data_IF_756393722004
#
_entry.id   IF_756393722004
#
_cell.length_a   1.000
_cell.length_b   1.000
_cell.length_c   1.000
_cell.angle_alpha   90.00
_cell.angle_beta   90.00
_cell.angle_gamma   90.00
#
_symmetry.space_group_name_H-M   'P 1'
#
loop_
_entity.id
_entity.type
_entity.pdbx_description
1 polymer ?
#
# COMPACT_ATOMS: atom_id res chain seq x y z
N UNK A 1 -0.99 10.78 -4.17
CA UNK A 1 -1.65 8.91 -4.12
C UNK A 1 -1.01 8.23 -2.59
N UNK A 2 -1.94 7.74 -1.99
CA UNK A 2 -1.53 6.89 -1.10
C UNK A 2 -0.70 5.50 -1.23
N UNK A 3 0.27 5.61 -1.18
CA UNK A 3 1.45 4.08 -2.08
C UNK A 3 1.05 3.05 -0.57
N UNK A 4 0.62 1.96 -1.31
CA UNK A 4 0.19 0.75 -0.62
C UNK A 4 0.98 -0.41 -0.42
N UNK A 5 1.08 -1.21 0.29
CA UNK A 5 2.11 -1.93 0.34
C UNK A 5 1.76 -3.22 1.45
N UNK A 6 2.46 -4.99 1.68
CA UNK A 6 2.05 -5.56 2.00
C UNK A 6 2.56 -5.68 3.38
N UNK A 7 1.56 -5.59 4.79
CA UNK A 7 1.33 -5.25 5.86
C UNK A 7 2.90 -6.10 6.61
N UNK A 8 2.94 -7.13 6.25
CA UNK A 8 4.07 -8.03 7.22
C UNK A 8 5.62 -7.86 6.53
N UNK A 9 5.04 -7.46 5.24
CA UNK A 9 6.61 -7.80 4.23
C UNK A 9 6.64 -6.81 3.04
N UNK A 10 7.65 -5.62 3.42
CA UNK A 10 7.93 -4.74 2.25
C UNK A 10 8.02 -5.31 1.00
N UNK A 11 8.42 -6.35 0.84
CA UNK A 11 9.31 -6.75 -0.12
C UNK A 11 8.44 -7.66 -0.88
N UNK A 12 6.98 -8.01 -0.83
CA UNK A 12 6.04 -8.82 -1.52
C UNK A 12 5.24 -7.66 -2.27
N UNK A 13 5.76 -8.33 -3.93
CA UNK A 13 5.90 -7.10 -5.12
C UNK A 13 4.69 -7.25 -5.27
N UNK A 14 3.90 -8.14 -4.98
CA UNK A 14 2.28 -8.07 -5.54
C UNK A 14 1.58 -7.00 -4.95
N UNK A 15 1.88 -6.27 -4.11
CA UNK A 15 1.21 -5.57 -3.16
C UNK A 15 1.14 -4.19 -3.57
N UNK A 16 2.02 -4.33 -3.67
CA UNK A 16 2.67 -2.17 -4.38
C UNK A 16 1.85 -1.67 -5.55
N UNK A 17 0.96 -1.18 -5.04
CA UNK A 17 -0.05 -0.71 -5.36
C UNK A 17 -0.30 0.90 -4.99
N UNK A 18 -1.02 1.80 -5.67
CA UNK A 18 -1.60 3.15 -4.95
C UNK A 18 -2.67 3.66 -4.83
N UNK A 19 -3.64 4.28 -3.91
CA UNK A 19 -4.88 4.88 -3.98
C UNK A 19 -4.94 6.27 -3.73
N UNK A 20 -5.50 6.96 -5.13
CA UNK A 20 -5.68 8.44 -5.47
C UNK A 20 -6.61 8.86 -4.75
N UNK A 21 -6.68 9.69 -3.78
CA UNK A 21 -7.51 10.63 -2.99
C UNK A 21 -7.65 11.86 -3.68
N UNK A 22 -8.98 12.50 -3.20
CA UNK A 22 -9.10 14.13 -3.95
C UNK A 22 -10.29 14.33 -3.02
N UNK A 23 -10.25 15.86 -2.17
CA UNK A 23 -11.32 16.06 -1.43
C UNK A 23 -11.05 18.00 -2.44
N UNK A 24 -12.29 18.05 -2.91
CA UNK A 24 -12.58 18.63 -3.89
C UNK A 24 -12.35 20.78 -3.10
N UNK A 25 -12.14 20.26 -2.10
CA UNK A 25 -12.54 21.34 -1.29
C UNK A 25 -11.54 22.02 -0.24
N UNK A 26 -10.85 20.58 -0.17
CA UNK A 26 -9.27 20.73 1.09
C UNK A 26 -8.09 20.17 0.83
N UNK A 27 -7.00 20.42 1.42
CA UNK A 27 -7.31 21.42 2.73
C UNK A 27 -7.67 22.87 2.52
N UNK A 28 -8.01 23.19 3.59
CA UNK A 28 -8.58 24.92 3.47
C UNK A 28 -6.93 25.59 4.28
N UNK A 29 -7.41 26.98 4.16
CA UNK A 29 -5.93 28.01 4.67
C UNK A 29 -5.46 27.50 5.95
N UNK A 30 -6.08 27.00 7.11
CA UNK A 30 -6.07 26.41 8.38
C UNK A 30 -6.46 25.29 8.79
N UNK A 31 -6.17 24.13 7.05
CA UNK A 31 -6.13 22.33 7.23
C UNK A 31 -5.60 21.69 7.35
N UNK A 32 -5.62 20.41 7.85
CA UNK A 32 -4.50 19.41 6.73
C UNK A 32 -5.57 17.98 6.71
N UNK A 33 -5.26 17.37 5.55
CA UNK A 33 -5.76 16.50 5.15
C UNK A 33 -5.49 15.46 5.85
N UNK A 34 -5.17 14.56 6.37
CA UNK A 34 -4.87 12.74 6.94
C UNK A 34 -5.41 11.87 6.70
N UNK A 35 -4.94 11.11 5.77
CA UNK A 35 -5.47 9.65 5.04
C UNK A 35 -4.55 8.90 5.90
N UNK A 36 -5.33 7.43 5.67
CA UNK A 36 -4.78 6.05 5.83
C UNK A 36 -5.69 5.03 4.51
N UNK A 37 -5.07 4.25 3.79
CA UNK A 37 -5.56 3.48 2.91
C UNK A 37 -5.00 2.20 3.69
N UNK A 38 -6.32 1.17 3.15
CA UNK A 38 -5.66 -0.54 3.54
C UNK A 38 -6.42 -0.77 2.60
N UNK A 39 -6.19 -2.02 2.09
CA UNK A 39 -6.46 -3.23 0.97
C UNK A 39 -6.82 -4.63 1.49
N UNK A 40 -7.83 -5.22 1.73
CA UNK A 40 -7.80 -6.95 1.59
C UNK A 40 -7.04 -7.74 0.60
N UNK A 41 -6.15 -7.11 -0.03
CA UNK A 41 -5.13 -8.20 -1.54
C UNK A 41 -4.26 -6.86 -1.85
N UNK A 42 -3.43 -7.48 -3.25
CA UNK A 42 -2.58 -7.00 -4.11
C UNK A 42 -3.53 -6.61 -4.88
N UNK A 43 -2.32 -6.43 -6.11
CA UNK A 43 -3.24 -6.21 -7.77
C UNK A 43 -3.60 -7.21 -8.21
N UNK A 44 -4.91 -6.83 -9.00
CA UNK A 44 -6.17 -8.14 -9.42
C UNK A 44 -4.84 -8.93 -10.44
N UNK A 45 -4.16 -8.04 -11.62
CA UNK A 45 -3.00 -8.67 -12.46
C UNK A 45 -1.41 -8.89 -12.02
N UNK A 46 -1.33 -9.30 -10.72
CA UNK A 46 0.27 -9.17 -10.56
C UNK A 46 1.05 -10.18 -10.87
N UNK A 47 2.02 -9.84 -12.10
CA UNK A 47 2.63 -10.65 -12.91
C UNK A 47 4.17 -9.70 -13.29
N UNK A 48 5.02 -9.55 -11.97
CA UNK A 48 6.29 -9.45 -12.06
C UNK A 48 7.23 -9.84 -10.98
N UNK A 49 6.54 -11.19 -10.24
CA UNK A 49 7.84 -11.89 -9.86
C UNK A 49 7.99 -11.16 -8.43
N UNK A 50 8.94 -11.39 -7.58
CA UNK A 50 9.35 -11.02 -6.53
C UNK A 50 9.15 -12.26 -5.33
N UNK A 51 9.24 -11.16 -4.10
CA UNK A 51 8.96 -12.20 -2.85
C UNK A 51 6.93 -12.45 -2.51
N UNK A 52 6.67 -13.87 -3.12
CA UNK A 52 5.38 -14.04 -2.95
C UNK A 52 5.01 -14.16 -1.13
N UNK A 53 3.25 -14.05 -1.09
CA UNK A 53 3.07 -13.96 -0.03
C UNK A 53 3.21 -14.95 1.03
N UNK A 54 2.90 -16.18 -0.04
CA UNK A 54 3.24 -17.64 0.99
C UNK A 54 4.61 -17.58 1.50
N UNK A 55 5.60 -16.71 0.88
CA UNK A 55 7.57 -17.62 1.44
C UNK A 55 7.52 -16.09 2.59
N UNK A 56 6.59 -15.23 3.40
CA UNK A 56 6.44 -14.28 4.50
C UNK A 56 6.59 -15.01 5.10
N UNK A 57 8.02 -14.27 5.73
CA UNK A 57 8.87 -14.45 7.20
C UNK A 57 8.00 -13.78 8.44
N UNK A 58 8.12 -12.79 8.28
CA UNK A 58 7.18 -11.76 8.78
C UNK A 58 8.57 -11.04 10.46
N UNK A 59 9.70 -11.53 10.28
CA UNK A 59 10.28 -11.34 11.33
C UNK A 59 10.89 -9.64 11.46
N UNK A 60 10.96 -9.09 10.36
CA UNK A 60 11.99 -7.66 10.35
C UNK A 60 10.62 -6.95 9.73
N UNK A 61 9.42 -7.65 9.05
CA UNK A 61 8.79 -6.52 8.31
C UNK A 61 9.17 -6.17 6.47
N UNK A 62 10.34 -6.96 6.21
CA UNK A 62 11.06 -6.89 4.97
C UNK A 62 10.55 -8.35 4.25
N UNK A 63 10.54 -9.33 4.60
CA UNK A 63 10.76 -10.56 3.96
C UNK A 63 9.66 -11.46 4.83
#
# INVERSE_FOLDING_TARGET
>A
DIPLGHKDAAKVRSHFDGMEVIIPDAPREDEIVVAIAVTNGGRPHARVGGLSVDQVKGEDGLN
#
